data_IF_185720411439
#
_entry.id   IF_185720411439
#
_cell.length_a   1.000
_cell.length_b   1.000
_cell.length_c   1.000
_cell.angle_alpha   90.00
_cell.angle_beta   90.00
_cell.angle_gamma   90.00
#
_symmetry.space_group_name_H-M   'P 1'
#
loop_
_entity.id
_entity.type
_entity.pdbx_description
1 polymer ?
#
# COMPACT_ATOMS: atom_id res chain seq x y z
N UNK A 1 -2.08 -38.63 7.40
CA UNK A 1 -2.69 -39.02 8.45
C UNK A 1 -2.43 -38.60 10.02
N UNK A 2 -1.23 -37.74 9.99
CA UNK A 2 -0.45 -37.37 11.21
C UNK A 2 -0.46 -35.82 11.52
N UNK A 3 -1.40 -35.09 11.41
CA UNK A 3 -1.61 -33.95 11.59
C UNK A 3 -3.20 -33.65 12.56
N UNK A 4 -3.90 -34.71 12.67
CA UNK A 4 -5.05 -34.98 13.25
C UNK A 4 -5.04 -35.28 14.60
N UNK A 5 -4.25 -36.25 14.46
CA UNK A 5 -3.73 -37.19 16.05
C UNK A 5 -2.70 -36.22 16.93
N UNK A 6 -1.85 -35.18 16.56
CA UNK A 6 -1.24 -34.17 16.96
C UNK A 6 -1.85 -32.52 17.59
N UNK A 7 -3.23 -32.65 17.01
CA UNK A 7 -4.07 -31.33 17.47
C UNK A 7 -5.10 -32.23 18.45
N UNK A 8 -5.54 -33.37 18.49
CA UNK A 8 -6.56 -33.65 19.74
C UNK A 8 -5.69 -34.00 21.16
N UNK A 9 -4.21 -34.37 20.64
CA UNK A 9 -3.73 -34.53 21.87
C UNK A 9 -3.09 -33.37 22.90
N UNK A 10 -3.08 -32.29 21.88
CA UNK A 10 -2.36 -30.88 21.70
C UNK A 10 -3.79 -30.15 22.79
N UNK A 11 -5.26 -30.43 22.70
CA UNK A 11 -6.53 -29.75 23.12
C UNK A 11 -6.71 -30.65 24.15
N UNK A 12 -6.61 -31.92 24.42
CA UNK A 12 -6.18 -32.22 25.60
C UNK A 12 -5.31 -32.02 26.78
N UNK A 13 -3.97 -32.16 26.31
CA UNK A 13 -3.01 -31.76 27.60
C UNK A 13 -3.50 -29.91 28.04
N UNK A 14 -4.01 -29.00 27.22
CA UNK A 14 -4.73 -27.79 27.19
C UNK A 14 -6.02 -28.08 28.21
N UNK A 15 -6.61 -28.97 27.77
CA UNK A 15 -8.27 -29.04 28.83
C UNK A 15 -8.01 -29.80 29.86
N UNK A 16 -6.58 -30.39 30.14
CA UNK A 16 -5.55 -30.77 31.66
C UNK A 16 -5.06 -30.47 32.21
N UNK A 17 -4.38 -29.36 32.09
CA UNK A 17 -3.56 -28.00 32.30
C UNK A 17 -4.93 -27.14 33.10
N UNK A 18 -5.98 -26.45 32.26
CA UNK A 18 -7.26 -25.71 32.96
C UNK A 18 -7.92 -26.78 33.79
N UNK A 19 -8.06 -27.27 34.04
CA UNK A 19 -8.85 -28.39 35.39
C UNK A 19 -8.18 -28.33 36.79
N UNK A 20 -6.38 -28.14 36.22
CA UNK A 20 -5.68 -28.25 37.11
C UNK A 20 -5.42 -27.25 37.64
N UNK A 21 -5.24 -25.61 36.92
CA UNK A 21 -5.52 -24.28 37.15
C UNK A 21 -6.74 -23.98 37.97
N UNK A 22 -7.75 -24.50 37.64
CA UNK A 22 -8.82 -24.33 38.39
C UNK A 22 -8.87 -24.92 40.20
N UNK A 23 -8.46 -26.24 39.93
CA UNK A 23 -8.64 -27.03 41.36
C UNK A 23 -7.43 -26.30 41.77
N UNK A 24 -6.46 -25.83 41.40
CA UNK A 24 -5.01 -25.40 42.33
C UNK A 24 -5.40 -23.74 43.30
N UNK A 25 -6.85 -22.78 41.99
CA UNK A 25 -6.96 -21.52 42.10
C UNK A 25 -8.37 -22.33 43.75
N UNK A 26 -8.82 -22.80 43.52
CA UNK A 26 -10.33 -23.45 44.25
C UNK A 26 -9.50 -23.91 46.07
N UNK A 27 -8.34 -24.63 45.83
CA UNK A 27 -7.29 -24.90 46.89
C UNK A 27 -6.85 -23.71 47.90
N UNK A 28 -6.63 -22.77 47.00
CA UNK A 28 -6.00 -21.47 47.22
C UNK A 28 -7.31 -20.83 48.18
N UNK A 29 -8.58 -20.74 47.43
CA UNK A 29 -9.20 -19.85 47.94
C UNK A 29 -9.53 -20.67 49.12
N UNK A 30 -9.40 -22.32 49.73
CA UNK A 30 -9.80 -22.69 50.92
C UNK A 30 -8.65 -22.47 52.26
N UNK A 31 -7.55 -22.22 51.65
CA UNK A 31 -6.28 -22.13 52.16
C UNK A 31 -6.62 -20.57 52.70
N UNK A 32 -6.83 -19.65 52.46
CA UNK A 32 -7.32 -18.05 52.68
C UNK A 32 -8.11 -18.53 53.33
N UNK A 33 -9.76 -19.22 53.12
CA UNK A 33 -10.67 -19.28 54.46
C UNK A 33 -10.07 -19.25 55.95
N UNK A 34 -9.63 -20.58 55.55
CA UNK A 34 -9.04 -21.06 56.57
C UNK A 34 -8.53 -20.41 57.36
N UNK A 35 -7.52 -19.70 57.48
CA UNK A 35 -6.34 -18.93 57.39
C UNK A 35 -7.05 -17.96 58.41
N UNK A 36 -8.57 -16.96 57.32
CA UNK A 36 -8.96 -16.06 58.37
C UNK A 36 -10.01 -16.67 59.28
N UNK A 37 -10.57 -17.80 59.34
CA UNK A 37 -11.12 -18.04 60.44
C UNK A 37 -10.38 -18.28 61.72
N UNK A 38 -9.24 -18.90 61.51
CA UNK A 38 -8.23 -19.23 62.56
C UNK A 38 -7.86 -17.48 63.11
N UNK A 39 -6.75 -16.76 62.08
CA UNK A 39 -6.13 -15.38 62.76
C UNK A 39 -7.69 -14.27 63.25
N UNK A 40 -8.73 -14.66 62.62
CA UNK A 40 -9.93 -13.42 62.93
C UNK A 40 -10.00 -14.35 64.60
N UNK A 41 -10.52 -15.11 64.43
CA UNK A 41 -10.61 -15.95 65.86
C UNK A 41 -9.38 -15.63 67.15
N UNK A 42 -8.31 -16.24 66.28
CA UNK A 42 -6.94 -15.58 67.10
C UNK A 42 -7.14 -14.39 67.71
N UNK A 43 -7.22 -12.98 67.18
CA UNK A 43 -7.28 -11.87 67.13
C UNK A 43 -8.68 -11.33 67.74
N UNK A 44 -9.70 -12.02 67.82
CA UNK A 44 -10.64 -11.36 68.71
C UNK A 44 -10.55 -12.04 70.28
N UNK A 45 -10.20 -13.49 70.42
CA UNK A 45 -9.46 -13.46 71.74
C UNK A 45 -8.68 -12.99 72.31
N UNK A 46 -7.17 -12.71 71.47
CA UNK A 46 -6.62 -11.52 71.87
C UNK A 46 -6.96 -10.10 72.56
N UNK A 47 -8.16 -9.73 71.46
CA UNK A 47 -8.42 -8.57 71.58
C UNK A 47 -9.42 -8.37 72.85
N UNK A 48 -10.58 -8.86 72.78
CA UNK A 48 -11.61 -9.17 73.68
C UNK A 48 -11.38 -10.00 75.35
N UNK A 49 -10.73 -10.89 75.20
CA UNK A 49 -10.78 -11.93 76.53
C UNK A 49 -9.21 -11.51 77.18
N UNK A 50 -7.67 -11.37 76.27
CA UNK A 50 -6.44 -11.08 76.94
C UNK A 50 -6.59 -9.58 76.95
N UNK A 51 -7.65 -8.70 76.82
CA UNK A 51 -7.54 -7.28 76.49
C UNK A 51 -5.95 -6.67 75.96
N UNK A 52 -5.10 -7.37 75.11
CA UNK A 52 -3.99 -7.20 74.43
C UNK A 52 -4.41 -5.76 73.34
N UNK A 53 -3.68 -5.15 73.76
CA UNK A 53 -4.33 -3.68 72.64
C UNK A 53 -5.00 -3.25 72.39
N UNK A 54 -6.60 -3.46 73.36
CA UNK A 54 -7.76 -2.98 73.93
C UNK A 54 -8.01 -1.49 73.63
N UNK A 55 -6.60 -0.72 73.72
CA UNK A 55 -6.65 0.71 73.86
C UNK A 55 -6.16 0.76 71.79
N UNK A 56 -6.10 0.48 71.20
CA UNK A 56 -5.77 0.62 69.66
C UNK A 56 -7.11 0.64 69.15
N UNK A 57 -7.79 1.94 68.99
CA UNK A 57 -9.20 2.52 69.00
C UNK A 57 -9.36 2.98 67.30
N UNK A 58 -9.82 2.48 66.71
CA UNK A 58 -10.15 3.44 64.93
C UNK A 58 -11.15 3.27 64.44
N UNK A 59 -11.33 4.97 64.47
CA UNK A 59 -13.03 5.06 64.15
C UNK A 59 -14.02 3.96 65.03
N UNK A 60 -14.09 4.36 66.10
CA UNK A 60 -14.36 3.84 67.30
C UNK A 60 -14.53 2.37 67.41
N UNK A 61 -13.97 1.86 66.58
CA UNK A 61 -13.73 0.14 66.39
C UNK A 61 -12.26 -0.28 67.07
N UNK A 62 -12.24 -1.75 67.50
CA UNK A 62 -11.15 -2.39 67.98
C UNK A 62 -10.31 -2.17 66.74
N UNK A 63 -8.77 -2.79 66.51
CA UNK A 63 -7.97 -3.26 65.40
C UNK A 63 -8.43 -4.98 65.37
N UNK A 64 -8.65 -5.77 66.12
CA UNK A 64 -9.68 -6.83 65.42
C UNK A 64 -10.33 -6.75 64.29
N UNK A 65 -11.29 -6.23 64.53
CA UNK A 65 -12.47 -5.60 63.94
C UNK A 65 -11.98 -5.41 62.60
N UNK A 66 -10.84 -4.30 62.46
CA UNK A 66 -10.05 -4.11 60.89
C UNK A 66 -9.13 -4.81 60.53
N UNK A 67 -8.56 -5.74 61.23
CA UNK A 67 -8.43 -6.96 60.70
C UNK A 67 -9.30 -8.01 59.85
N UNK A 68 -10.49 -8.20 60.66
CA UNK A 68 -11.12 -9.07 60.29
C UNK A 68 -11.64 -8.35 59.00
N UNK A 69 -12.53 -6.87 59.07
CA UNK A 69 -13.59 -6.34 57.65
C UNK A 69 -11.78 -6.57 56.52
N UNK A 70 -10.59 -6.28 56.83
CA UNK A 70 -9.57 -6.25 55.57
C UNK A 70 -9.37 -7.71 55.16
N UNK A 71 -9.59 -8.54 55.84
CA UNK A 71 -9.19 -10.36 55.35
C UNK A 71 -10.60 -10.66 54.98
N UNK A 72 -11.75 -10.06 55.12
CA UNK A 72 -13.04 -10.30 54.37
C UNK A 72 -13.26 -9.79 53.26
N UNK A 73 -12.41 -8.85 52.76
CA UNK A 73 -12.63 -7.77 51.79
C UNK A 73 -11.77 -8.61 51.32
N UNK A 74 -10.16 -9.21 51.18
CA UNK A 74 -9.56 -9.76 50.71
C UNK A 74 -10.48 -11.43 50.18
N UNK A 75 -11.04 -12.22 51.14
CA UNK A 75 -11.81 -13.36 50.31
C UNK A 75 -12.93 -13.04 49.42
N UNK A 76 -13.64 -12.15 49.76
CA UNK A 76 -15.01 -11.52 48.63
C UNK A 76 -14.10 -11.22 47.24
N UNK A 77 -12.74 -10.68 47.04
CA UNK A 77 -12.23 -10.50 46.14
C UNK A 77 -11.58 -11.68 45.44
N UNK A 78 -11.43 -12.50 46.23
CA UNK A 78 -10.85 -14.13 46.35
C UNK A 78 -12.24 -14.83 45.16
N UNK A 79 -13.17 -14.73 45.91
CA UNK A 79 -14.41 -15.41 45.29
C UNK A 79 -15.11 -14.95 44.13
N UNK A 80 -14.83 -13.66 44.16
CA UNK A 80 -15.34 -12.65 42.82
C UNK A 80 -13.97 -12.99 41.36
N UNK A 81 -12.86 -13.25 41.76
CA UNK A 81 -12.24 -13.48 40.79
C UNK A 81 -12.36 -14.85 40.61
N UNK A 82 -12.73 -15.90 41.55
CA UNK A 82 -12.73 -17.61 41.28
C UNK A 82 -13.89 -17.52 40.48
N UNK A 83 -15.00 -17.10 40.62
CA UNK A 83 -16.50 -17.76 40.75
C UNK A 83 -17.03 -16.53 38.91
N UNK A 84 -16.84 -15.64 39.04
CA UNK A 84 -17.39 -14.22 38.26
C UNK A 84 -15.96 -13.76 37.51
N UNK A 85 -15.19 -13.81 37.61
CA UNK A 85 -14.12 -13.15 36.45
C UNK A 85 -13.93 -14.59 35.32
N UNK A 86 -13.71 -15.97 35.83
CA UNK A 86 -13.58 -17.20 35.12
C UNK A 86 -14.85 -17.26 34.65
N UNK A 87 -16.08 -17.10 34.63
CA UNK A 87 -17.65 -17.03 34.40
C UNK A 87 -17.33 -16.25 33.25
N UNK A 88 -16.86 -14.87 33.78
CA UNK A 88 -17.54 -13.47 32.01
C UNK A 88 -16.29 -13.53 31.43
N UNK A 89 -15.18 -13.75 31.98
CA UNK A 89 -13.87 -13.81 30.88
C UNK A 89 -13.21 -14.65 30.62
N UNK A 90 -13.70 -16.36 30.79
CA UNK A 90 -12.86 -17.52 30.99
C UNK A 90 -12.86 -17.23 29.46
N UNK A 91 -11.77 -18.45 29.22
CA UNK A 91 -11.09 -19.29 28.01
C UNK A 91 -11.68 -18.97 26.72
N UNK A 92 -13.34 -19.56 27.14
CA UNK A 92 -13.88 -19.81 26.08
C UNK A 92 -14.69 -18.54 25.58
N UNK A 93 -14.87 -17.65 26.41
CA UNK A 93 -15.16 -16.15 26.09
C UNK A 93 -14.21 -15.56 25.06
N UNK A 94 -12.65 -16.07 25.42
CA UNK A 94 -11.63 -15.00 24.84
C UNK A 94 -11.50 -15.70 23.46
N UNK A 95 -11.61 -17.17 23.67
CA UNK A 95 -11.84 -18.08 22.58
C UNK A 95 -12.68 -17.62 21.28
N UNK A 96 -14.31 -17.58 21.71
CA UNK A 96 -15.01 -16.75 21.22
C UNK A 96 -14.71 -15.46 20.42
N UNK A 97 -14.47 -14.62 21.60
CA UNK A 97 -13.73 -13.49 20.18
C UNK A 97 -12.72 -12.94 19.71
N UNK A 98 -11.92 -14.06 19.99
CA UNK A 98 -10.77 -14.17 19.09
C UNK A 98 -10.93 -15.12 17.49
N UNK A 99 -11.95 -15.65 17.84
CA UNK A 99 -12.60 -16.29 16.51
C UNK A 99 -12.98 -15.71 15.80
N UNK A 100 -14.29 -14.85 16.14
CA UNK A 100 -15.01 -13.52 15.68
C UNK A 100 -14.42 -12.51 14.88
N UNK A 101 -13.45 -12.09 16.16
CA UNK A 101 -11.76 -11.54 15.12
C UNK A 101 -11.35 -11.77 14.41
N UNK A 102 -10.58 -12.89 14.31
CA UNK A 102 -9.88 -14.02 12.83
C UNK A 102 -10.83 -13.81 11.88
N UNK A 103 -12.33 -14.15 12.10
CA UNK A 103 -13.45 -14.34 11.04
C UNK A 103 -13.56 -12.79 10.27
N UNK A 104 -13.58 -11.62 11.21
CA UNK A 104 -14.00 -10.54 10.32
C UNK A 104 -12.31 -10.09 9.44
N UNK A 105 -11.28 -10.14 10.30
CA UNK A 105 -10.17 -10.26 9.59
C UNK A 105 -10.07 -11.40 8.50
N UNK A 106 -10.58 -12.74 8.34
CA UNK A 106 -10.37 -13.13 7.04
C UNK A 106 -11.30 -12.51 6.24
N UNK A 107 -12.77 -12.46 6.22
CA UNK A 107 -13.33 -12.17 5.31
C UNK A 107 -12.91 -10.05 4.57
N UNK A 108 -12.11 -9.66 5.50
CA UNK A 108 -11.49 -8.84 5.07
C UNK A 108 -10.54 -8.80 4.02
N UNK A 109 -9.44 -9.43 4.57
CA UNK A 109 -8.14 -10.25 3.77
C UNK A 109 -9.02 -10.94 1.98
N UNK A 110 -9.97 -11.89 2.31
CA UNK A 110 -10.66 -12.08 1.41
C UNK A 110 -11.48 -10.95 0.11
N UNK A 111 -11.74 -10.18 0.72
CA UNK A 111 -12.25 -8.59 -0.07
C UNK A 111 -10.91 -8.43 -0.46
N UNK A 112 -10.10 -7.85 0.09
CA UNK A 112 -8.88 -7.45 -0.73
C UNK A 112 -8.25 -7.88 -1.45
N UNK A 113 -8.02 -9.39 -1.00
CA UNK A 113 -7.64 -10.46 -2.17
C UNK A 113 -8.46 -10.48 -3.63
N UNK A 114 -9.77 -9.95 -3.62
CA UNK A 114 -10.86 -10.23 -4.51
C UNK A 114 -10.47 -9.02 -5.55
N UNK A 115 -10.22 -8.08 -5.07
CA UNK A 115 -10.06 -6.28 -5.23
C UNK A 115 -8.80 -7.20 -6.47
N UNK A 116 -7.60 -6.83 -5.57
CA UNK A 116 -6.39 -7.38 -6.19
C UNK A 116 -6.53 -8.57 -7.28
N UNK A 117 -6.36 -9.54 -6.97
CA UNK A 117 -7.31 -10.22 -8.37
C UNK A 117 -7.86 -9.79 -9.38
N UNK A 118 -8.76 -8.60 -9.15
CA UNK A 118 -9.73 -8.33 -10.30
C UNK A 118 -9.05 -7.37 -11.08
N UNK A 119 -7.81 -6.18 -9.99
CA UNK A 119 -6.69 -5.42 -10.95
C UNK A 119 -5.67 -6.27 -11.76
N UNK A 120 -5.36 -7.40 -11.08
CA UNK A 120 -4.59 -8.00 -11.46
C UNK A 120 -4.84 -9.13 -12.39
N UNK A 121 -6.02 -9.50 -12.84
CA UNK A 121 -6.82 -9.81 -14.30
C UNK A 121 -6.79 -9.09 -14.94
N UNK A 122 -7.00 -7.84 -14.47
CA UNK A 122 -7.22 -6.44 -15.60
C UNK A 122 -6.09 -5.52 -16.43
N UNK A 123 -5.29 -5.94 -15.15
CA UNK A 123 -3.82 -5.92 -15.86
C UNK A 123 -2.89 -6.97 -16.81
N UNK A 124 -3.47 -7.77 -16.45
CA UNK A 124 -2.43 -9.19 -17.22
C UNK A 124 -3.68 -9.38 -18.55
N UNK A 125 -5.14 -9.13 -18.80
CA UNK A 125 -5.79 -8.77 -19.16
C UNK A 125 -5.25 -8.21 -20.44
N UNK A 126 -4.89 -6.76 -19.65
CA UNK A 126 -4.55 -5.60 -20.99
C UNK A 126 -2.92 -6.03 -21.14
N UNK A 127 -1.68 -6.81 -20.68
CA UNK A 127 -0.72 -6.88 -20.99
C UNK A 127 -0.94 -8.45 -22.13
N UNK A 128 -1.91 -8.80 -22.17
CA UNK A 128 -2.01 -10.15 -23.07
C UNK A 128 -2.54 -9.26 -24.53
N UNK A 129 -3.65 -8.44 -24.15
CA UNK A 129 -3.84 -7.41 -25.40
C UNK A 129 -2.92 -6.64 -25.96
N UNK A 130 -1.85 -6.33 -25.33
CA UNK A 130 -0.96 -5.04 -25.89
C UNK A 130 0.06 -6.21 -26.08
N UNK A 131 0.23 -7.70 -25.65
CA UNK A 131 1.14 -8.04 -26.36
C UNK A 131 1.32 -8.87 -28.16
N UNK A 132 0.31 -8.16 -28.79
CA UNK A 132 -0.20 -9.23 -29.53
C UNK A 132 0.58 -8.22 -31.33
N UNK A 133 1.32 -7.09 -31.34
CA UNK A 133 1.59 -6.58 -32.01
C UNK A 133 2.26 -5.26 -32.17
N UNK A 134 2.11 -4.69 -31.21
CA UNK A 134 2.50 -3.12 -31.42
C UNK A 134 3.49 -2.61 -31.12
N UNK A 135 3.90 -1.87 -31.00
CA UNK A 135 5.57 -1.60 -30.89
C UNK A 135 5.33 -0.24 -30.20
N UNK A 136 5.03 -0.03 -28.61
CA UNK A 136 4.70 0.73 -28.24
C UNK A 136 5.93 1.61 -27.77
N UNK A 137 5.78 2.80 -28.62
CA UNK A 137 7.23 3.69 -28.40
C UNK A 137 6.86 5.14 -27.72
N UNK A 138 7.61 5.40 -27.04
CA UNK A 138 8.12 6.67 -26.43
C UNK A 138 8.89 7.72 -27.19
N UNK A 139 8.13 8.78 -27.63
CA UNK A 139 8.94 9.79 -28.72
C UNK A 139 9.45 10.97 -27.40
N UNK A 140 10.45 11.39 -27.07
CA UNK A 140 10.62 12.26 -26.57
C UNK A 140 12.18 13.39 -26.78
N UNK A 141 12.37 14.87 -26.10
CA UNK A 141 13.28 14.96 -26.71
C UNK A 141 13.84 15.89 -24.89
N UNK A 142 15.06 15.24 -24.20
CA UNK A 142 14.95 15.53 -23.43
C UNK A 142 16.54 16.85 -22.89
N UNK A 143 16.79 17.75 -22.24
CA UNK A 143 17.56 18.21 -21.53
C UNK A 143 18.92 16.86 -20.88
N UNK A 144 20.01 17.40 -19.87
CA UNK A 144 20.74 16.50 -18.92
C UNK A 144 19.86 15.88 -17.91
N UNK A 145 19.29 17.28 -17.26
CA UNK A 145 18.22 17.20 -16.30
C UNK A 145 17.25 16.63 -16.71
N UNK A 146 16.79 16.22 -17.53
CA UNK A 146 15.46 15.40 -17.60
C UNK A 146 14.37 16.48 -18.13
N UNK A 147 14.73 17.70 -18.10
CA UNK A 147 13.68 19.06 -18.38
C UNK A 147 12.99 18.41 -19.61
N UNK A 148 11.62 18.64 -20.10
CA UNK A 148 11.15 18.13 -21.55
C UNK A 148 10.46 20.01 -22.16
N UNK A 149 10.41 20.53 -20.76
CA UNK A 149 9.77 21.73 -21.08
C UNK A 149 9.35 22.87 -19.55
N UNK A 150 9.04 24.06 -20.04
CA UNK A 150 8.85 24.88 -18.80
C UNK A 150 7.59 26.12 -19.21
N UNK A 151 6.68 26.10 -18.43
CA UNK A 151 5.42 26.75 -18.54
C UNK A 151 4.69 26.35 -19.96
N UNK A 152 4.11 25.25 -20.28
CA UNK A 152 3.81 24.52 -21.48
C UNK A 152 4.69 24.51 -22.74
N UNK A 153 5.66 25.33 -22.67
CA UNK A 153 6.82 25.34 -23.62
C UNK A 153 8.04 24.74 -23.91
N UNK A 154 8.31 24.42 -25.28
CA UNK A 154 9.49 23.61 -25.91
C UNK A 154 11.05 25.03 -25.19
N UNK A 155 11.48 24.63 -24.42
CA UNK A 155 13.22 25.38 -24.21
C UNK A 155 14.16 26.06 -25.16
N UNK A 156 13.82 24.55 -26.24
CA UNK A 156 15.19 24.78 -27.43
C UNK A 156 14.21 24.80 -28.71
N UNK A 157 15.20 24.98 -29.61
CA UNK A 157 14.74 24.91 -31.29
C UNK A 157 15.35 24.17 -32.36
N UNK A 158 15.08 23.11 -32.43
CA UNK A 158 16.14 21.78 -33.00
C UNK A 158 15.46 21.50 -34.03
N UNK A 159 16.32 21.69 -35.05
CA UNK A 159 14.78 21.60 -36.24
C UNK A 159 15.08 20.41 -36.99
N UNK A 160 16.16 19.86 -36.82
CA UNK A 160 16.30 18.18 -37.09
C UNK A 160 15.89 17.58 -36.29
N UNK A 161 15.97 17.29 -35.20
CA UNK A 161 14.56 16.82 -33.84
C UNK A 161 13.37 16.82 -34.61
N UNK A 162 12.77 18.15 -35.17
CA UNK A 162 11.19 18.28 -35.40
C UNK A 162 10.94 17.49 -36.60
N UNK A 163 12.50 17.76 -37.45
CA UNK A 163 11.76 16.18 -38.61
C UNK A 163 11.96 15.01 -38.12
N UNK A 164 12.93 14.75 -37.24
CA UNK A 164 13.12 13.16 -36.78
C UNK A 164 11.23 13.12 -35.98
N UNK A 165 10.80 13.60 -35.05
CA UNK A 165 10.20 13.33 -34.82
C UNK A 165 8.70 13.51 -35.85
N UNK A 166 8.41 13.92 -36.99
CA UNK A 166 7.39 13.93 -38.21
C UNK A 166 7.64 12.80 -38.62
N UNK A 167 9.56 12.49 -39.29
CA UNK A 167 9.26 11.21 -39.84
C UNK A 167 9.08 9.81 -39.51
N UNK A 168 9.17 10.04 -37.96
CA UNK A 168 9.11 8.91 -36.81
C UNK A 168 7.27 8.78 -36.58
N UNK A 169 6.79 9.41 -36.24
CA UNK A 169 5.45 9.73 -36.47
C UNK A 169 4.08 9.71 -37.39
N UNK A 170 5.12 10.06 -38.49
CA UNK A 170 3.88 10.07 -39.52
C UNK A 170 3.16 8.61 -39.55
N UNK A 171 1.65 8.99 -40.13
CA UNK A 171 0.92 7.98 -40.72
C UNK A 171 0.43 6.91 -39.10
N UNK A 172 1.08 7.27 -38.49
CA UNK A 172 0.93 6.98 -37.01
C UNK A 172 -0.50 7.70 -35.71
N UNK A 173 -0.38 6.86 -34.49
CA UNK A 173 -1.33 6.55 -33.99
C UNK A 173 -0.36 7.90 -32.95
N UNK A 174 -0.67 8.78 -32.29
CA UNK A 174 0.11 10.46 -31.17
C UNK A 174 -0.67 10.31 -30.00
N UNK A 175 -0.28 10.02 -29.27
CA UNK A 175 -0.98 9.79 -27.52
C UNK A 175 -0.28 11.00 -26.66
N UNK A 176 -1.05 12.07 -26.22
CA UNK A 176 -0.77 13.00 -25.24
C UNK A 176 -1.56 13.52 -24.48
N UNK A 177 -0.86 14.20 -23.43
CA UNK A 177 -2.07 14.68 -22.14
C UNK A 177 -2.21 16.00 -23.31
N UNK A 178 -3.22 16.45 -22.52
CA UNK A 178 -4.11 17.83 -22.97
C UNK A 178 -3.05 19.01 -22.67
N UNK A 179 -2.20 19.26 -21.62
CA UNK A 179 -1.48 20.27 -22.11
C UNK A 179 -0.33 20.40 -23.33
N UNK A 180 0.04 19.02 -23.34
CA UNK A 180 1.18 19.02 -24.56
C UNK A 180 0.13 19.26 -25.95
N UNK A 181 -0.80 18.89 -25.89
CA UNK A 181 -1.96 19.22 -26.81
C UNK A 181 -1.95 20.65 -27.33
N UNK A 182 -2.33 21.28 -25.87
CA UNK A 182 -2.62 22.85 -26.06
C UNK A 182 -1.14 24.02 -26.18
N UNK A 183 0.00 23.16 -25.98
CA UNK A 183 0.99 23.55 -26.55
C UNK A 183 1.52 23.62 -27.72
N UNK A 184 0.60 22.98 -28.58
CA UNK A 184 0.79 22.92 -29.74
C UNK A 184 -0.15 24.04 -30.79
N UNK A 185 0.01 24.43 -31.92
CA UNK A 185 -0.87 25.41 -32.54
C UNK A 185 -2.34 24.81 -33.37
N UNK A 186 -2.06 23.59 -33.64
CA UNK A 186 -3.18 22.36 -33.80
C UNK A 186 -2.94 21.05 -33.66
N UNK A 187 -3.99 20.00 -34.07
CA UNK A 187 -3.51 18.81 -34.20
C UNK A 187 -2.48 18.21 -35.03
N UNK A 188 -1.33 17.26 -34.86
CA UNK A 188 -0.55 16.60 -36.23
C UNK A 188 -1.32 16.59 -37.37
N UNK A 189 -0.73 16.60 -38.38
CA UNK A 189 -1.09 16.72 -39.79
C UNK A 189 -1.05 15.11 -39.79
N UNK A 190 -1.82 14.30 -40.81
CA UNK A 190 -1.32 12.70 -41.35
C UNK A 190 -1.30 11.77 -39.92
N UNK A 191 -1.99 12.30 -38.70
CA UNK A 191 -1.71 11.05 -37.30
C UNK A 191 -2.91 11.70 -37.21
N UNK A 192 -3.39 10.00 -36.18
CA UNK A 192 -4.48 10.03 -35.33
C UNK A 192 -4.04 10.93 -34.26
N UNK A 193 -4.56 12.01 -33.82
CA UNK A 193 -3.79 12.32 -32.35
C UNK A 193 -5.17 11.81 -31.31
N UNK A 194 -4.30 11.07 -30.01
CA UNK A 194 -5.05 11.04 -29.25
C UNK A 194 -4.96 11.72 -28.17
N UNK A 195 -5.99 12.47 -27.48
CA UNK A 195 -5.84 13.53 -25.81
C UNK A 195 -6.18 13.15 -24.88
N UNK A 196 -4.95 12.93 -23.58
CA UNK A 196 -5.71 11.86 -21.99
C UNK A 196 -6.22 13.17 -21.51
N UNK A 197 -7.02 13.24 -20.66
CA UNK A 197 -7.48 14.27 -19.64
C UNK A 197 -9.04 14.01 -18.99
N UNK A 198 -8.62 14.34 -17.74
CA UNK A 198 -9.74 14.06 -16.79
C UNK A 198 -10.89 14.58 -17.21
N UNK A 199 -10.90 16.00 -17.75
CA UNK A 199 -12.10 16.83 -18.09
C UNK A 199 -13.27 15.98 -19.33
N UNK A 200 -14.17 15.28 -19.35
CA UNK A 200 -14.64 14.96 -19.83
C UNK A 200 -15.45 15.77 -21.14
N UNK A 201 -15.62 17.14 -20.58
CA UNK A 201 -15.99 17.82 -22.09
C UNK A 201 -15.24 18.64 -22.79
N UNK A 202 -14.28 18.51 -22.61
CA UNK A 202 -12.95 18.82 -23.63
C UNK A 202 -13.03 18.19 -24.90
N UNK A 203 -13.12 19.36 -25.72
CA UNK A 203 -13.23 18.65 -26.92
C UNK A 203 -12.31 19.88 -27.78
N UNK A 204 -11.98 19.09 -28.50
CA UNK A 204 -10.57 19.61 -29.97
C UNK A 204 -10.81 19.67 -31.50
N UNK A 205 -10.55 20.01 -32.33
CA UNK A 205 -10.39 19.74 -33.73
C UNK A 205 -9.91 18.63 -33.74
N UNK A 206 -9.81 17.82 -34.89
CA UNK A 206 -8.98 16.22 -34.95
C UNK A 206 -8.34 15.97 -34.15
N UNK A 207 -8.99 15.65 -32.63
CA UNK A 207 -8.55 15.02 -32.06
C UNK A 207 -9.71 13.91 -31.67
N UNK A 208 -8.96 12.52 -30.84
CA UNK A 208 -9.86 11.94 -29.93
C UNK A 208 -9.61 11.87 -28.54
N UNK A 209 -10.91 12.20 -27.58
CA UNK A 209 -10.28 12.67 -26.27
C UNK A 209 -10.69 11.55 -25.47
N UNK A 210 -10.16 11.06 -24.59
CA UNK A 210 -9.82 9.55 -23.80
C UNK A 210 -9.36 10.14 -22.41
N UNK A 211 -9.88 9.27 -21.38
CA UNK A 211 -9.59 9.67 -19.92
C UNK A 211 -8.30 8.95 -19.57
N UNK A 212 -7.96 7.91 -20.16
CA UNK A 212 -6.74 6.73 -19.78
C UNK A 212 -5.80 6.32 -20.77
N UNK A 213 -4.41 6.11 -20.08
CA UNK A 213 -3.59 5.65 -21.24
C UNK A 213 -4.48 4.14 -21.84
N UNK A 214 -5.05 3.79 -21.12
CA UNK A 214 -5.19 2.24 -21.22
C UNK A 214 -6.63 2.60 -22.77
N UNK A 215 -7.05 3.84 -22.42
CA UNK A 215 -8.21 3.82 -23.61
C UNK A 215 -7.50 4.62 -24.89
N UNK A 216 -6.84 5.38 -24.50
CA UNK A 216 -5.74 5.45 -25.96
C UNK A 216 -5.01 4.74 -26.86
N UNK A 217 -4.17 3.54 -26.07
CA UNK A 217 -3.71 2.42 -26.37
C UNK A 217 -4.51 1.33 -27.38
N UNK A 218 -6.31 1.30 -26.51
CA UNK A 218 -7.21 0.55 -27.26
C UNK A 218 -7.56 1.13 -28.41
N UNK A 219 -7.66 2.72 -28.95
CA UNK A 219 -7.95 3.11 -29.95
C UNK A 219 -6.98 2.95 -30.33
N UNK A 220 -5.70 2.56 -30.21
CA UNK A 220 -4.24 2.64 -31.37
C UNK A 220 -3.70 0.86 -30.94
N UNK A 221 -4.78 -0.05 -31.02
CA UNK A 221 -4.66 -1.09 -31.05
C UNK A 221 -3.94 -1.92 -32.49
N UNK A 222 -4.47 -1.05 -33.78
CA UNK A 222 -4.26 -1.60 -35.09
C UNK A 222 -3.18 -0.50 -35.71
N UNK A 223 -2.38 -0.09 -34.67
CA UNK A 223 -1.35 0.49 -35.41
C UNK A 223 0.00 0.08 -34.72
N UNK A 224 0.32 -0.19 -35.96
CA UNK A 224 2.13 -1.22 -36.18
C UNK A 224 2.83 -0.51 -34.48
N UNK A 225 2.71 0.45 -34.63
CA UNK A 225 3.55 1.60 -33.60
C UNK A 225 2.95 2.96 -33.18
N UNK A 226 2.25 2.79 -32.31
CA UNK A 226 1.93 4.29 -31.59
C UNK A 226 2.44 4.95 -30.96
N UNK A 227 2.41 6.10 -30.89
CA UNK A 227 3.89 7.33 -30.24
C UNK A 227 2.82 7.91 -29.21
N UNK A 228 4.17 7.45 -27.65
CA UNK A 228 3.40 8.65 -26.38
C UNK A 228 4.42 9.62 -26.17
N UNK A 229 4.01 10.81 -26.65
CA UNK A 229 4.62 11.85 -27.00
C UNK A 229 4.70 13.07 -25.90
N UNK A 230 4.17 12.60 -24.98
CA UNK A 230 4.36 13.35 -23.90
C UNK A 230 3.06 14.09 -23.26
N UNK A 231 2.76 14.74 -21.91
CA UNK A 231 4.07 15.21 -21.23
C UNK A 231 4.78 14.39 -20.16
N UNK A 232 4.84 15.23 -19.30
CA UNK A 232 5.65 13.89 -17.78
C UNK A 232 4.65 13.27 -17.04
N UNK A 233 3.42 13.30 -17.00
CA UNK A 233 2.61 12.83 -16.17
C UNK A 233 2.20 11.74 -17.11
N UNK A 234 2.01 11.84 -18.57
CA UNK A 234 2.09 10.32 -19.49
C UNK A 234 3.05 9.99 -19.37
N UNK A 235 4.32 10.35 -19.60
CA UNK A 235 5.64 9.53 -19.70
C UNK A 235 5.95 8.72 -18.83
N UNK A 236 5.73 8.78 -17.55
CA UNK A 236 5.87 8.17 -15.77
C UNK A 236 4.99 7.21 -16.61
N UNK A 237 3.53 7.40 -17.18
CA UNK A 237 3.01 6.09 -16.97
C UNK A 237 3.14 5.18 -18.04
N UNK A 238 3.62 5.86 -18.84
CA UNK A 238 4.08 4.61 -20.52
C UNK A 238 5.63 3.89 -19.88
N UNK A 239 6.23 4.77 -19.53
CA UNK A 239 7.59 4.20 -19.13
C UNK A 239 7.54 2.96 -19.02
N UNK A 240 6.74 2.38 -17.89
CA UNK A 240 6.59 1.28 -17.45
C UNK A 240 6.44 0.16 -18.84
N UNK A 241 5.22 0.84 -19.54
CA UNK A 241 4.31 -0.30 -20.50
C UNK A 241 5.07 -0.26 -21.70
N UNK A 242 5.88 0.89 -22.32
CA UNK A 242 6.59 0.75 -23.54
C UNK A 242 7.90 -0.36 -23.99
N UNK A 243 7.36 -0.59 -24.88
CA UNK A 243 8.69 -1.46 -25.65
C UNK A 243 9.96 -0.48 -26.31
N UNK A 244 10.11 0.55 -26.74
CA UNK A 244 11.06 1.51 -27.38
C UNK A 244 10.39 2.81 -26.40
N UNK A 245 12.02 3.52 -26.60
CA UNK A 245 12.32 4.99 -26.25
C UNK A 245 13.56 5.85 -27.32
N UNK A 246 12.30 6.33 -27.86
CA UNK A 246 13.05 7.56 -28.81
C UNK A 246 13.44 8.77 -28.46
N UNK A 247 14.31 8.56 -27.92
CA UNK A 247 15.44 10.12 -27.29
C UNK A 247 16.29 11.03 -28.02
N UNK A 248 15.95 12.35 -27.82
CA UNK A 248 16.92 13.24 -28.23
C UNK A 248 17.01 13.49 -26.64
N UNK A 249 18.20 13.70 -27.29
CA UNK A 249 19.36 14.32 -25.51
C UNK A 249 19.96 15.39 -26.33
N UNK A 250 19.38 16.53 -25.41
CA UNK A 250 20.25 17.83 -25.36
C UNK A 250 21.08 18.15 -24.90
N UNK A 251 22.45 18.31 -25.05
CA UNK A 251 23.77 18.76 -24.38
C UNK A 251 23.69 19.97 -23.53
N UNK A 252 22.81 20.31 -22.87
CA UNK A 252 22.50 21.07 -22.03
C UNK A 252 21.75 21.21 -21.16
N UNK A 253 22.21 22.21 -19.50
CA UNK A 253 20.48 21.67 -18.34
C UNK A 253 19.97 23.21 -18.78
N UNK A 254 18.79 22.86 -18.38
CA UNK A 254 17.98 24.14 -18.39
C UNK A 254 16.76 23.94 -17.05
N UNK A 255 16.82 25.00 -16.60
CA UNK A 255 15.46 25.22 -15.68
C UNK A 255 13.94 25.15 -16.48
N UNK A 256 13.31 24.11 -15.82
CA UNK A 256 12.42 23.63 -16.15
C UNK A 256 11.28 22.75 -15.12
N UNK A 257 9.58 23.15 -15.60
CA UNK A 257 8.85 22.30 -14.88
C UNK A 257 8.04 21.09 -14.72
N UNK A 258 8.66 20.24 -16.04
CA UNK A 258 8.12 19.32 -16.98
C UNK A 258 9.61 18.57 -16.67
N UNK A 259 9.20 17.41 -16.70
CA UNK A 259 10.78 16.58 -16.91
C UNK A 259 10.05 15.12 -17.11
N UNK A 260 10.68 14.42 -17.65
CA UNK A 260 10.82 12.86 -18.22
C UNK A 260 11.72 11.90 -17.12
N UNK A 261 10.99 10.72 -17.08
CA UNK A 261 11.03 9.99 -16.14
C UNK A 261 12.50 9.33 -16.42
N UNK A 262 13.74 8.75 -15.16
CA UNK A 262 14.88 8.63 -15.32
C UNK A 262 14.51 6.73 -16.01
N UNK A 263 15.54 6.74 -16.88
CA UNK A 263 15.42 5.72 -17.88
C UNK A 263 16.28 4.55 -16.86
N UNK A 264 15.67 3.54 -16.55
CA UNK A 264 16.82 2.70 -15.36
C UNK A 264 17.22 2.14 -16.45
N UNK A 265 18.90 1.82 -16.36
CA UNK A 265 19.47 0.63 -17.24
C UNK A 265 19.15 -0.64 -16.99
N UNK A 266 18.92 -1.32 -16.06
CA UNK A 266 18.48 -2.44 -15.59
C UNK A 266 17.43 -3.09 -16.26
N UNK A 267 16.16 -1.97 -17.01
CA UNK A 267 14.73 -2.11 -17.91
C UNK A 267 15.17 -1.93 -19.05
N UNK A 268 15.84 -0.70 -19.27
CA UNK A 268 16.19 -0.75 -20.57
C UNK A 268 17.73 -0.80 -21.45
N UNK A 269 17.91 -0.75 -22.58
CA UNK A 269 18.95 -1.31 -23.36
C UNK A 269 19.21 -0.08 -24.34
N UNK A 270 20.31 0.97 -24.30
CA UNK A 270 20.42 1.72 -25.60
C UNK A 270 21.24 0.66 -27.03
N UNK A 271 20.37 0.82 -27.55
CA UNK A 271 20.27 -0.21 -29.29
C UNK A 271 21.22 0.89 -30.42
N UNK A 272 20.50 2.28 -30.48
CA UNK A 272 21.49 3.01 -31.46
C UNK A 272 21.87 4.04 -30.85
N UNK A 273 22.76 5.50 -30.94
CA UNK A 273 23.09 6.52 -30.90
C UNK A 273 23.85 7.18 -32.35
N UNK A 274 23.29 8.36 -32.59
CA UNK A 274 23.34 9.04 -33.58
C UNK A 274 23.86 10.53 -33.20
N UNK A 275 25.28 11.02 -33.17
CA UNK A 275 26.16 12.47 -31.95
C UNK A 275 25.81 13.78 -33.15
N UNK A 276 24.83 14.14 -33.10
CA UNK A 276 25.05 16.03 -34.02
C UNK A 276 25.70 16.61 -32.84
N UNK A 277 26.21 17.48 -33.86
CA UNK A 277 27.07 18.95 -33.16
C UNK A 277 26.34 20.33 -33.42
N UNK A 278 26.48 20.76 -32.31
CA UNK A 278 25.43 22.28 -32.59
C UNK A 278 26.08 22.89 -34.46
N UNK A 279 25.17 23.56 -34.68
CA UNK A 279 25.79 24.28 -36.22
C UNK A 279 24.85 24.99 -36.37
N UNK A 280 25.00 25.97 -37.34
CA UNK A 280 24.38 27.57 -37.30
C UNK A 280 22.73 27.69 -37.54
N UNK A 281 21.76 25.86 -37.42
CA UNK A 281 20.39 26.06 -37.61
C UNK A 281 19.96 25.34 -36.05
N UNK A 282 21.31 24.96 -34.68
CA UNK A 282 20.64 24.40 -34.25
C UNK A 282 22.20 25.16 -33.13
N UNK A 283 21.81 25.60 -31.60
CA UNK A 283 22.37 25.94 -30.90
C UNK A 283 22.98 25.10 -29.48
N UNK A 284 22.58 23.63 -29.64
CA UNK A 284 23.10 23.08 -28.72
C UNK A 284 23.46 21.73 -29.45
N UNK A 285 24.28 20.79 -29.15
CA UNK A 285 24.58 19.18 -29.16
C UNK A 285 23.88 19.02 -28.76
N UNK A 286 23.39 17.86 -29.40
CA UNK A 286 22.36 17.25 -29.28
C UNK A 286 22.23 15.17 -29.72
N UNK A 287 21.58 14.31 -29.27
CA UNK A 287 22.56 12.97 -29.41
C UNK A 287 20.64 12.05 -29.54
N UNK A 288 19.99 11.50 -31.03
CA UNK A 288 19.23 10.89 -30.82
C UNK A 288 19.78 9.34 -30.34
N UNK A 289 18.82 9.03 -29.38
CA UNK A 289 19.62 8.08 -28.87
C UNK A 289 17.76 6.72 -28.88
N UNK A 290 18.22 5.14 -29.06
CA UNK A 290 17.24 4.76 -29.29
C UNK A 290 17.58 3.47 -28.02
N UNK A 291 16.34 2.98 -27.20
CA UNK A 291 16.34 2.23 -26.13
C UNK A 291 15.35 0.90 -26.58
N UNK A 292 15.54 -0.08 -26.38
CA UNK A 292 14.61 -0.89 -26.18
C UNK A 292 14.37 -1.15 -24.67
N UNK A 293 13.51 -2.53 -24.01
CA UNK A 293 13.06 -2.73 -23.50
C UNK A 293 13.95 -4.00 -23.18
N UNK A 294 14.41 -4.43 -21.94
CA UNK A 294 15.18 -5.59 -21.76
C UNK A 294 13.77 -6.63 -21.24
N UNK A 295 14.26 -7.81 -22.45
CA UNK A 295 12.90 -8.99 -22.05
C UNK A 295 13.33 -9.83 -20.82
#
# INVERSE_FOLDING_TARGET
MNKSNSNINQEQIEFLENAQRRIRQKKVLYYHFISFLFISSFCFVLNHLLNIGSELIFLNYSWSIWIFIIWLFIIVFHLFNVFVTNRFLGKNWVKKQTRFLMEIQNNKINELKKEYSSEARIIAESESFYSKSNLITIIAATSENNVIGNDNKLIWHLSDDLKHFKNLTKDHHVIMGRKTFESMPKALPNRTNIVITRNKDYVGENITVVQSLEEALNIAKDDSQPFIIGGGEIYNLAIEIADRIELTRVHAEFNGDAFFPTIDPNKWTEVKRDARKKDEKHSYDFTFIRYDKKQ
#
